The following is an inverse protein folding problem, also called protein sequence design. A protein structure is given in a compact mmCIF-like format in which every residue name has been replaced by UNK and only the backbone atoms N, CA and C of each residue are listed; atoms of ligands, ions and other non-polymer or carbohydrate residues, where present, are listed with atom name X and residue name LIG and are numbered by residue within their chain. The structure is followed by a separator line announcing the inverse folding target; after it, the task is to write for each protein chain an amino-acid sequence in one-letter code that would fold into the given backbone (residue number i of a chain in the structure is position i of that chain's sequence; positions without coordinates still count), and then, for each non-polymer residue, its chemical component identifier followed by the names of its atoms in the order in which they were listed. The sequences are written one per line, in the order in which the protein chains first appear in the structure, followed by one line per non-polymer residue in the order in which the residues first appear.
data_IF_409400382186
#
_entry.id   IF_409400382186
#
_cell.length_a   1.000
_cell.length_b   1.000
_cell.length_c   1.000
_cell.angle_alpha   90.00
_cell.angle_beta   90.00
_cell.angle_gamma   90.00
#
_symmetry.space_group_name_H-M   'P 1'
#
loop_
_entity.id
_entity.type
_entity.pdbx_description
1 polymer ?
#
# COMPACT_ATOMS: atom_id res chain seq x y z
N UNK A 1 -16.95 4.08 -4.43
CA UNK A 1 -15.11 4.41 -4.87
C UNK A 1 -14.68 3.36 -5.96
N UNK A 2 -13.92 4.56 -6.67
CA UNK A 2 -13.10 3.81 -7.81
C UNK A 2 -11.68 4.35 -8.30
N UNK A 3 -11.00 2.97 -8.09
CA UNK A 3 -9.32 3.36 -7.90
C UNK A 3 -8.95 2.23 -8.42
N UNK A 4 -7.12 2.19 -8.71
CA UNK A 4 -6.48 0.94 -9.17
C UNK A 4 -5.70 1.04 -7.55
N UNK A 5 -4.91 0.26 -7.17
CA UNK A 5 -3.90 0.06 -6.21
C UNK A 5 -2.75 -0.91 -6.94
N UNK A 6 -1.82 -0.43 -6.46
CA UNK A 6 -0.62 -0.72 -7.09
C UNK A 6 0.72 -1.13 -6.07
N UNK A 7 1.54 -2.19 -6.31
CA UNK A 7 2.87 -2.41 -6.19
C UNK A 7 3.95 -2.39 -7.42
N UNK A 8 4.56 -2.28 -6.83
CA UNK A 8 6.18 -2.08 -7.93
C UNK A 8 7.11 -3.44 -6.79
N UNK A 9 7.89 -4.67 -7.71
CA UNK A 9 9.02 -4.79 -7.27
C UNK A 9 10.52 -4.58 -8.07
N UNK A 10 11.32 -4.50 -7.60
CA UNK A 10 12.73 -3.81 -8.20
C UNK A 10 13.58 -4.81 -8.01
N UNK A 11 14.50 -5.34 -9.43
CA UNK A 11 15.64 -6.25 -9.41
C UNK A 11 16.47 -5.77 -8.65
N UNK A 12 16.63 -4.49 -8.17
CA UNK A 12 18.50 -3.63 -8.02
C UNK A 12 17.80 -2.66 -7.18
N UNK A 13 18.44 -1.51 -6.52
CA UNK A 13 18.50 -0.28 -6.41
C UNK A 13 18.07 0.78 -7.36
N UNK A 14 17.90 0.71 -8.53
CA UNK A 14 18.03 1.30 -9.58
C UNK A 14 15.99 1.48 -9.76
N UNK A 15 15.87 2.62 -9.86
CA UNK A 15 14.55 2.77 -10.08
C UNK A 15 13.50 2.68 -11.45
N UNK A 16 13.88 2.33 -12.52
CA UNK A 16 14.05 1.65 -13.86
C UNK A 16 14.39 -0.09 -13.72
N UNK A 17 14.65 -0.71 -12.94
CA UNK A 17 14.71 -2.04 -12.61
C UNK A 17 13.56 -3.14 -12.29
N UNK A 18 12.04 -2.22 -12.57
CA UNK A 18 10.97 -3.02 -12.42
C UNK A 18 10.80 -4.68 -12.67
N UNK A 19 10.92 -5.52 -12.12
CA UNK A 19 10.70 -6.80 -11.77
C UNK A 19 9.78 -7.30 -11.84
N UNK A 20 8.56 -6.49 -11.02
CA UNK A 20 7.03 -7.26 -11.26
C UNK A 20 6.44 -5.73 -10.82
N UNK A 21 4.69 -6.30 -11.51
CA UNK A 21 3.90 -4.95 -10.92
C UNK A 21 2.79 -6.05 -10.48
N UNK A 22 2.00 -5.73 -9.38
CA UNK A 22 0.74 -5.97 -8.89
C UNK A 22 0.06 -5.25 -9.03
N UNK A 23 -1.41 -5.62 -9.32
CA UNK A 23 -2.89 -4.33 -9.50
C UNK A 23 -3.44 -5.06 -9.26
N UNK A 24 -4.78 -3.86 -8.23
CA UNK A 24 -5.85 -4.04 -7.67
C UNK A 24 -6.90 -3.35 -7.96
N UNK A 25 -8.04 -4.01 -9.11
CA UNK A 25 -8.97 -2.57 -8.96
C UNK A 25 -10.53 -2.55 -8.26
N UNK A 26 -10.57 -1.67 -7.90
CA UNK A 26 -11.90 -1.23 -7.12
C UNK A 26 -12.90 -0.33 -8.16
N UNK A 27 -13.87 -0.76 -8.09
CA UNK A 27 -14.87 -0.41 -8.37
C UNK A 27 -16.58 -0.44 -7.37
N UNK A 28 -17.06 0.50 -7.44
CA UNK A 28 -17.84 0.59 -6.72
C UNK A 28 -17.80 0.18 -5.25
N UNK A 29 -16.87 0.03 -4.34
CA UNK A 29 -15.94 -0.35 -3.24
C UNK A 29 -16.00 -1.59 -3.43
N UNK A 30 -16.04 -2.26 -4.36
CA UNK A 30 -15.76 -3.85 -4.40
C UNK A 30 -14.41 -4.08 -5.45
N UNK A 31 -13.72 -4.91 -4.83
CA UNK A 31 -12.48 -5.15 -5.59
C UNK A 31 -13.24 -6.40 -6.78
N UNK A 32 -12.58 -6.02 -7.96
CA UNK A 32 -13.09 -6.89 -9.00
C UNK A 32 -12.65 -7.23 -9.65
N UNK A 33 -11.06 -6.80 -9.74
CA UNK A 33 -10.17 -7.54 -10.46
C UNK A 33 -8.68 -7.31 -10.08
N UNK A 34 -8.04 -8.65 -9.93
CA UNK A 34 -6.48 -8.71 -9.72
C UNK A 34 -5.73 -8.83 -10.73
N UNK A 35 -4.26 -8.37 -10.92
CA UNK A 35 -3.49 -8.77 -11.53
C UNK A 35 -1.79 -8.71 -11.21
N UNK A 36 -1.20 -9.61 -12.04
CA UNK A 36 0.45 -9.42 -11.40
C UNK A 36 1.50 -10.34 -13.10
N UNK A 37 1.95 -9.13 -12.86
CA UNK A 37 2.59 -9.49 -14.06
C UNK A 37 4.70 -9.19 -13.68
N UNK A 38 4.91 -10.49 -14.37
CA UNK A 38 6.43 -10.89 -14.41
C UNK A 38 7.05 -9.35 -14.92
N UNK A 39 7.85 -8.61 -15.26
CA UNK A 39 8.47 -7.75 -16.31
C UNK A 39 9.90 -8.21 -16.34
N UNK A 40 10.38 -8.18 -17.92
CA UNK A 40 11.65 -8.60 -17.90
C UNK A 40 12.50 -6.95 -17.62
N UNK A 41 13.44 -6.78 -17.11
CA UNK A 41 14.22 -5.25 -16.28
C UNK A 41 15.36 -5.19 -17.87
N UNK A 42 15.61 -4.34 -18.09
CA UNK A 42 16.53 -3.91 -19.27
C UNK A 42 17.59 -4.63 -19.00
N UNK A 43 18.63 -4.38 -17.30
CA UNK A 43 19.44 -5.15 -17.12
C UNK A 43 18.77 -6.12 -16.40
N UNK A 44 19.42 -7.75 -16.10
CA UNK A 44 18.92 -8.89 -15.28
C UNK A 44 20.15 -8.92 -14.45
N UNK A 45 20.48 -7.63 -13.99
CA UNK A 45 20.92 -7.89 -12.74
C UNK A 45 20.00 -7.68 -11.60
N UNK A 46 19.81 -8.72 -10.80
CA UNK A 46 19.39 -8.96 -9.34
C UNK A 46 20.07 -8.43 -8.16
N UNK A 47 19.79 -7.44 -7.02
CA UNK A 47 20.36 -7.50 -5.96
C UNK A 47 20.19 -8.67 -5.36
N UNK A 48 20.92 -9.20 -4.36
CA UNK A 48 20.76 -9.92 -3.33
C UNK A 48 20.01 -9.95 -2.27
N UNK A 49 19.69 -8.56 -1.56
CA UNK A 49 18.94 -7.54 -0.83
C UNK A 49 17.47 -7.90 -1.55
N UNK A 50 17.30 -7.40 -2.91
CA UNK A 50 15.93 -8.06 -3.67
C UNK A 50 15.30 -8.68 -3.37
N UNK A 51 16.01 -10.05 -4.30
CA UNK A 51 15.69 -11.41 -4.18
C UNK A 51 15.22 -11.72 -2.52
N UNK A 52 15.90 -11.55 -1.96
CA UNK A 52 15.78 -11.78 -0.32
C UNK A 52 14.75 -11.01 0.09
N UNK A 53 13.74 -9.78 -0.18
CA UNK A 53 12.38 -9.33 -0.20
C UNK A 53 11.70 -9.83 -0.88
N UNK A 54 11.45 -9.79 -2.37
CA UNK A 54 10.52 -10.51 -3.21
C UNK A 54 10.54 -11.73 -3.67
N UNK A 55 11.53 -12.23 -3.09
CA UNK A 55 12.00 -13.81 -3.67
C UNK A 55 12.32 -14.04 -5.28
N UNK A 56 12.13 -12.94 -6.27
CA UNK A 56 12.15 -12.79 -7.64
C UNK A 56 13.62 -13.09 -7.83
N UNK A 57 14.19 -13.66 -9.15
CA UNK A 57 15.06 -14.15 -9.85
C UNK A 57 15.32 -13.58 -10.98
N UNK A 58 16.12 -13.47 -12.12
CA UNK A 58 16.83 -12.94 -12.97
C UNK A 58 16.08 -14.63 -14.38
N UNK A 59 15.99 -15.58 -13.51
CA UNK A 59 15.59 -16.83 -14.38
C UNK A 59 13.98 -17.00 -14.24
N UNK A 60 13.13 -16.17 -13.51
CA UNK A 60 11.82 -15.75 -13.40
C UNK A 60 11.33 -15.20 -14.58
N UNK A 61 12.17 -14.25 -14.58
CA UNK A 61 11.82 -12.78 -15.59
C UNK A 61 12.47 -13.12 -16.83
N UNK A 62 13.07 -13.96 -17.41
CA UNK A 62 13.97 -14.40 -18.43
C UNK A 62 12.70 -14.22 -19.50
N UNK A 63 11.84 -14.88 -19.86
CA UNK A 63 11.20 -14.35 -20.58
C UNK A 63 9.81 -14.05 -20.50
N UNK A 64 9.28 -13.53 -19.62
CA UNK A 64 8.63 -11.90 -19.44
C UNK A 64 8.51 -11.08 -20.62
N UNK A 65 8.07 -10.27 -20.63
CA UNK A 65 7.91 -9.00 -21.59
C UNK A 65 8.72 -8.02 -20.48
N UNK A 66 9.21 -7.35 -21.37
CA UNK A 66 9.73 -5.68 -21.02
C UNK A 66 8.68 -5.00 -20.38
N UNK A 67 9.27 -4.08 -20.35
CA UNK A 67 8.26 -2.97 -19.68
C UNK A 67 7.37 -2.41 -21.08
N UNK A 68 7.64 -1.66 -21.96
CA UNK A 68 7.63 -1.55 -23.27
C UNK A 68 6.21 -2.13 -23.98
N UNK A 69 6.66 -3.70 -24.12
CA UNK A 69 5.53 -5.16 -24.48
C UNK A 69 4.60 -4.98 -23.70
N UNK A 70 4.79 -4.46 -22.22
CA UNK A 70 3.72 -5.01 -21.50
C UNK A 70 2.64 -3.40 -21.10
N UNK A 71 3.60 -2.68 -21.42
CA UNK A 71 2.49 -1.23 -21.38
C UNK A 71 1.64 -1.09 -21.62
N UNK A 72 1.17 -1.00 -23.43
CA UNK A 72 -0.04 -1.17 -24.05
C UNK A 72 -0.88 -1.40 -22.59
N UNK A 73 -0.83 -2.86 -22.30
CA UNK A 73 -1.98 -3.61 -21.23
C UNK A 73 -2.07 -2.80 -20.46
N UNK A 74 -1.10 -2.48 -19.69
CA UNK A 74 -1.33 -1.52 -17.89
C UNK A 74 -1.87 -0.56 -18.26
N UNK A 75 -1.67 0.91 -19.72
CA UNK A 75 -1.63 2.14 -19.79
C UNK A 75 -3.28 2.15 -19.27
N UNK A 76 -4.38 1.59 -19.78
CA UNK A 76 -6.07 1.56 -19.52
C UNK A 76 -5.75 2.03 -17.49
N UNK A 77 -5.18 1.13 -16.83
CA UNK A 77 -5.58 1.02 -15.64
C UNK A 77 -4.80 2.31 -14.89
N UNK A 78 -3.95 3.04 -15.91
CA UNK A 78 -3.45 4.43 -15.35
C UNK A 78 -4.30 5.77 -15.69
N UNK A 79 -4.56 5.64 -16.88
CA UNK A 79 -4.64 7.08 -17.45
C UNK A 79 -6.61 7.16 -17.43
N UNK A 80 -6.39 8.24 -16.80
CA UNK A 80 -7.40 8.71 -15.90
C UNK A 80 -8.04 7.97 -15.00
N UNK A 81 -7.72 7.33 -14.11
CA UNK A 81 -7.47 6.92 -12.74
C UNK A 81 -6.91 7.35 -11.87
N UNK A 82 -7.50 6.94 -10.70
CA UNK A 82 -6.68 7.26 -9.16
C UNK A 82 -6.13 6.19 -9.09
N UNK A 83 -5.00 6.51 -8.95
CA UNK A 83 -3.71 5.42 -8.41
C UNK A 83 -3.46 5.52 -6.66
N UNK A 84 -3.80 4.20 -6.28
CA UNK A 84 -3.00 3.47 -4.56
C UNK A 84 -1.98 3.46 -4.76
N UNK A 85 -1.08 3.75 -3.65
CA UNK A 85 0.15 2.83 -3.33
C UNK A 85 0.72 2.76 -2.04
N UNK A 86 1.02 1.79 -1.29
CA UNK A 86 1.41 1.82 0.07
C UNK A 86 2.94 2.81 0.04
N UNK A 87 3.31 4.08 0.46
CA UNK A 87 4.48 4.11 0.15
C UNK A 87 4.87 4.81 -1.56
N UNK A 88 3.70 5.44 -2.06
CA UNK A 88 3.39 5.33 -3.30
C UNK A 88 4.82 6.64 -3.90
N UNK A 89 5.54 6.96 -3.23
CA UNK A 89 6.60 8.06 -3.64
C UNK A 89 7.53 6.51 -4.61
N UNK A 90 7.73 5.58 -3.91
CA UNK A 90 8.45 4.72 -4.50
C UNK A 90 8.04 4.26 -5.97
N UNK A 91 6.62 4.03 -5.62
CA UNK A 91 6.14 3.01 -6.81
C UNK A 91 6.01 4.01 -7.94
N UNK A 92 5.62 5.37 -7.57
CA UNK A 92 5.65 6.40 -9.05
C UNK A 92 7.08 6.81 -9.19
N UNK A 93 7.77 6.69 -8.25
CA UNK A 93 9.50 6.63 -8.78
C UNK A 93 9.87 5.64 -9.79
N UNK A 94 9.36 4.24 -9.53
CA UNK A 94 9.77 3.35 -10.40
C UNK A 94 9.30 3.18 -11.71
N UNK A 95 7.13 3.94 -11.55
CA UNK A 95 6.87 3.79 -12.92
C UNK A 95 7.71 5.13 -14.13
N UNK A 96 7.67 5.93 -13.53
CA UNK A 96 8.45 6.95 -14.00
C UNK A 96 9.66 7.16 -14.53
N UNK A 97 10.65 6.42 -14.07
CA UNK A 97 12.05 6.15 -13.99
C UNK A 97 12.17 4.86 -15.12
N UNK A 98 11.19 4.04 -15.44
CA UNK A 98 10.95 2.98 -16.21
C UNK A 98 10.27 3.51 -17.64
N UNK A 99 9.29 4.63 -17.46
CA UNK A 99 8.77 4.75 -18.41
C UNK A 99 9.62 5.94 -19.39
N UNK A 100 10.71 6.68 -18.47
CA UNK A 100 11.83 7.46 -19.45
C UNK A 100 12.60 6.38 -19.67
N UNK A 101 13.07 5.58 -19.65
CA UNK A 101 14.02 4.29 -19.76
C UNK A 101 13.63 3.86 -21.13
N UNK A 102 12.05 4.03 -21.27
CA UNK A 102 11.76 3.41 -22.62
C UNK A 102 11.17 4.45 -23.43
N UNK A 103 11.74 5.95 -23.10
CA UNK A 103 10.92 7.04 -23.95
C UNK A 103 9.43 7.09 -24.26
N UNK A 104 8.95 6.42 -23.11
CA UNK A 104 7.23 6.39 -22.84
C UNK A 104 6.81 7.81 -22.40
N UNK A 105 5.61 8.30 -22.83
CA UNK A 105 4.83 9.36 -22.11
C UNK A 105 4.30 9.06 -20.54
N UNK A 106 4.28 9.48 -19.87
CA UNK A 106 3.29 9.72 -18.69
C UNK A 106 2.14 9.02 -18.94
N UNK A 107 1.63 8.83 -18.62
CA UNK A 107 -0.03 8.44 -18.32
C UNK A 107 -0.65 10.05 -17.27
N UNK A 108 -1.91 10.16 -17.61
CA UNK A 108 -2.49 11.37 -17.39
C UNK A 108 -3.27 10.45 -16.57
N UNK A 109 -2.74 10.86 -14.50
CA UNK A 109 -3.76 10.06 -13.57
C UNK A 109 -3.14 10.60 -12.74
N UNK A 110 -4.10 10.68 -11.39
CA UNK A 110 -3.93 11.04 -10.37
C UNK A 110 -3.36 9.83 -8.96
N UNK A 111 -2.71 10.26 -8.11
CA UNK A 111 -2.22 9.25 -6.88
C UNK A 111 -2.50 9.30 -5.96
N UNK A 112 -2.68 8.20 -4.69
CA UNK A 112 -2.32 8.68 -3.24
C UNK A 112 -1.44 7.93 -2.30
N UNK A 113 -1.02 7.66 -1.22
CA UNK A 113 -0.38 7.33 -0.84
C UNK A 113 -1.10 6.58 0.92
N UNK A 114 -1.08 5.34 0.59
CA UNK A 114 -2.10 4.74 1.57
C UNK A 114 -1.26 5.31 2.73
N UNK A 115 0.73 4.77 3.12
CA UNK A 115 1.04 4.99 4.31
C UNK A 115 0.73 6.48 5.30
N UNK A 116 0.65 7.57 3.77
CA UNK A 116 0.22 8.69 4.57
C UNK A 116 -1.16 9.01 5.10
N UNK A 117 -2.33 8.17 4.60
CA UNK A 117 -3.68 7.72 4.97
C UNK A 117 -3.48 7.52 6.69
N UNK A 118 -2.55 6.12 6.45
CA UNK A 118 -2.06 5.28 7.31
C UNK A 118 -1.70 6.13 8.69
N UNK A 119 -0.61 6.22 8.93
CA UNK A 119 0.06 7.80 9.46
C UNK A 119 -1.36 8.97 10.63
N UNK A 120 -1.86 8.88 9.43
CA UNK A 120 -2.88 10.30 9.97
C UNK A 120 -4.10 9.41 10.70
N UNK A 121 -4.59 8.88 10.01
CA UNK A 121 -6.03 7.66 9.96
C UNK A 121 -5.99 6.77 11.87
N UNK A 122 -4.55 6.07 12.14
CA UNK A 122 -3.89 5.28 12.76
C UNK A 122 -3.09 5.74 13.56
N UNK A 123 -2.59 7.11 14.02
CA UNK A 123 -1.96 7.49 14.86
C UNK A 123 -1.25 7.17 15.98
N UNK A 124 -2.01 6.00 16.53
CA UNK A 124 -1.88 5.09 17.78
C UNK A 124 -0.61 3.85 17.63
N UNK A 125 -0.63 3.35 16.11
CA UNK A 125 -0.22 2.29 15.64
C UNK A 125 1.39 2.86 15.69
N UNK A 126 2.56 2.06 15.94
CA UNK A 126 3.93 2.20 16.05
C UNK A 126 4.22 2.64 14.67
N UNK A 127 4.00 2.21 13.66
CA UNK A 127 4.35 2.52 12.06
C UNK A 127 3.25 2.85 11.34
N UNK A 128 3.41 2.81 10.04
CA UNK A 128 2.21 2.50 9.12
C UNK A 128 3.36 1.91 8.29
N UNK A 129 3.81 0.54 8.57
CA UNK A 129 4.18 -0.28 7.54
C UNK A 129 3.16 -0.78 7.01
N UNK A 130 2.83 -1.55 5.61
CA UNK A 130 1.72 -2.02 4.79
C UNK A 130 1.31 -3.48 6.11
N UNK A 131 2.23 -3.71 6.24
CA UNK A 131 2.15 -5.34 7.23
C UNK A 131 1.22 -4.45 8.85
N UNK A 132 1.88 -3.85 9.12
CA UNK A 132 1.34 -3.07 10.94
C UNK A 132 -0.03 -3.20 10.94
N UNK A 133 -0.63 -2.29 9.66
CA UNK A 133 -1.52 -1.47 9.39
C UNK A 133 -2.53 -3.08 8.88
N UNK A 134 -1.99 -3.41 8.06
CA UNK A 134 -2.98 -4.71 7.78
C UNK A 134 -3.48 -5.98 8.86
N UNK A 135 -2.23 -6.11 9.88
CA UNK A 135 -2.57 -6.74 11.32
C UNK A 135 -3.65 -6.36 11.85
N UNK A 136 -3.73 -4.77 11.99
CA UNK A 136 -4.55 -3.88 12.81
C UNK A 136 -5.65 -3.79 12.55
N UNK A 137 -5.99 -4.21 10.81
CA UNK A 137 -7.47 -4.14 10.25
C UNK A 137 -7.99 -5.52 10.66
N UNK A 138 -6.97 -6.61 10.98
CA UNK A 138 -7.33 -8.07 11.09
C UNK A 138 -7.35 -8.49 9.59
N UNK A 139 -6.46 -8.05 8.72
CA UNK A 139 -6.12 -8.49 7.21
C UNK A 139 -4.82 -9.63 7.10
N UNK A 140 -4.80 -10.73 6.84
CA UNK A 140 -3.91 -12.03 6.82
C UNK A 140 -3.84 -11.38 5.07
N UNK A 141 -2.14 -11.77 4.91
CA UNK A 141 -1.72 -11.46 3.75
C UNK A 141 -0.44 -11.82 3.39
N UNK A 142 0.03 -12.38 2.46
CA UNK A 142 1.48 -12.98 2.02
C UNK A 142 2.61 -11.55 1.41
N UNK A 143 3.04 -10.80 2.51
CA UNK A 143 4.00 -10.08 2.25
C UNK A 143 4.93 -9.94 1.10
N UNK A 144 5.67 -8.92 0.34
CA UNK A 144 6.52 -8.95 -0.33
C UNK A 144 6.22 -9.88 -1.88
N UNK A 145 4.80 -9.90 -1.97
CA UNK A 145 4.19 -10.17 -3.63
C UNK A 145 3.61 -8.85 -3.92
N UNK A 146 3.85 -8.53 -5.08
CA UNK A 146 3.35 -7.45 -5.44
C UNK A 146 1.79 -7.24 -5.81
N UNK A 147 1.06 -8.08 -6.46
CA UNK A 147 -0.07 -8.31 -6.09
C UNK A 147 -1.16 -8.81 -4.96
N UNK A 148 0.00 -9.28 -3.91
CA UNK A 148 -0.68 -9.44 -2.22
C UNK A 148 -0.32 -8.06 -1.90
N UNK A 149 0.40 -6.70 -2.19
CA UNK A 149 0.72 -5.85 -1.49
C UNK A 149 -0.15 -4.65 -2.21
N UNK A 150 -0.68 -5.34 -3.59
CA UNK A 150 -1.51 -4.06 -4.07
C UNK A 150 -2.92 -3.95 -3.92
N UNK A 151 -3.07 -5.62 -3.46
CA UNK A 151 -4.13 -5.81 -2.78
C UNK A 151 -4.82 -5.43 -1.07
N UNK A 152 -3.54 -5.67 -0.57
CA UNK A 152 -3.47 -5.33 1.13
C UNK A 152 -3.67 -3.26 1.06
N UNK A 153 -3.05 -2.87 0.10
CA UNK A 153 -3.00 -1.21 -0.05
C UNK A 153 -4.95 -0.76 -0.33
N UNK A 154 -5.21 -1.88 -1.45
CA UNK A 154 -6.70 -1.23 -1.87
C UNK A 154 -7.73 -1.42 -0.52
N UNK A 155 -7.45 -2.90 -0.03
CA UNK A 155 -7.95 -3.46 1.60
C UNK A 155 -8.43 -1.88 2.84
N UNK A 156 -7.06 -1.41 2.89
CA UNK A 156 -6.50 -0.05 3.57
C UNK A 156 -7.92 1.03 3.01
N UNK A 157 -7.25 0.95 1.80
CA UNK A 157 -8.76 2.10 1.67
C UNK A 157 -10.13 1.70 1.69
N UNK A 158 -10.57 0.63 1.43
CA UNK A 158 -11.48 0.58 2.00
C UNK A 158 -11.87 0.05 3.17
N UNK A 159 -11.14 -0.57 3.72
CA UNK A 159 -11.64 -0.27 5.15
C UNK A 159 -11.65 0.83 5.75
N UNK A 160 -10.85 2.24 5.25
CA UNK A 160 -10.96 3.45 5.86
C UNK A 160 -12.31 4.11 5.01
N UNK A 161 -13.08 3.94 4.05
CA UNK A 161 -14.39 4.21 3.51
C UNK A 161 -15.56 3.98 4.34
N UNK A 162 -15.00 2.80 4.77
CA UNK A 162 -16.35 1.64 5.54
C UNK A 162 -16.36 2.77 6.99
N UNK A 163 -15.28 2.99 7.90
CA UNK A 163 -15.47 3.80 8.76
C UNK A 163 -15.64 5.69 8.76
N UNK A 164 -15.55 6.03 7.64
CA UNK A 164 -15.48 7.45 7.36
C UNK A 164 -16.95 7.42 6.48
N UNK A 165 -17.65 6.46 5.71
CA UNK A 165 -18.78 6.63 5.12
C UNK A 165 -18.73 7.79 3.81
N UNK A 166 -17.73 8.12 3.44
CA UNK A 166 -17.04 9.13 2.93
C UNK A 166 -17.98 8.75 1.01
N UNK A 167 -18.36 9.86 0.49
CA UNK A 167 -18.92 9.53 -0.64
C UNK A 167 -18.09 8.83 -1.94
N UNK A 168 -17.09 9.53 -1.70
CA UNK A 168 -15.76 9.01 -2.97
C UNK A 168 -14.25 9.01 -2.21
N UNK A 169 -13.31 8.57 -3.39
CA UNK A 169 -11.83 8.73 -2.62
C UNK A 169 -11.22 10.08 -2.50
N UNK A 170 -11.65 10.91 -3.58
CA UNK A 170 -11.31 12.17 -2.90
C UNK A 170 -11.54 13.27 -1.58
N UNK A 171 -13.21 12.66 -1.01
CA UNK A 171 -13.17 13.39 0.18
C UNK A 171 -12.65 12.07 1.17
N UNK A 172 -12.46 11.03 1.16
CA UNK A 172 -11.64 9.90 1.93
C UNK A 172 -10.01 10.94 2.08
N UNK A 173 -9.38 11.12 1.23
CA UNK A 173 -7.92 11.63 0.79
C UNK A 173 -8.21 12.68 1.72
N UNK A 174 -9.26 13.68 1.91
CA UNK A 174 -9.28 15.25 1.91
C UNK A 174 -9.64 14.95 3.69
N UNK A 175 -10.53 14.25 3.84
CA UNK A 175 -10.80 14.01 5.46
C UNK A 175 -9.35 13.41 6.14
N UNK A 176 -9.16 12.17 6.10
CA UNK A 176 -7.40 11.80 6.00
C UNK A 176 -6.72 12.36 5.88
N UNK A 177 -6.56 13.96 5.32
CA UNK A 177 -5.30 14.83 5.56
C UNK A 177 -4.50 14.14 4.77
N UNK A 178 -4.89 13.67 3.30
CA UNK A 178 -4.16 13.40 1.94
C UNK A 178 -4.52 14.11 0.92
N UNK A 179 -3.26 14.97 -0.05
CA UNK A 179 -2.94 15.84 -1.26
C UNK A 179 -2.84 14.76 -1.99
N UNK A 180 -3.61 14.68 -3.17
CA UNK A 180 -3.59 13.12 -4.44
C UNK A 180 -2.37 13.99 -4.67
N UNK A 181 -1.21 13.54 -5.59
CA UNK A 181 -0.53 13.77 -6.27
C UNK A 181 -1.13 13.58 -7.92
N UNK A 182 -0.37 14.36 -8.43
CA UNK A 182 -0.75 14.11 -10.58
C UNK A 182 0.77 13.32 -10.99
N UNK A 183 0.13 13.11 -12.20
CA UNK A 183 1.43 12.28 -12.96
C UNK A 183 0.48 12.52 -14.45
N UNK A 184 1.35 13.60 -15.19
CA UNK A 184 0.99 13.75 -16.92
C UNK A 184 1.96 14.17 -17.81
N UNK A 185 1.88 14.51 -18.72
CA UNK A 185 2.89 14.24 -19.81
C UNK A 185 4.09 15.58 -19.75
N UNK A 186 3.99 16.54 -18.56
CA UNK A 186 5.27 17.92 -18.43
C UNK A 186 5.25 17.31 -17.31
N UNK A 187 5.29 16.43 -16.57
CA UNK A 187 5.54 15.89 -15.40
C UNK A 187 4.63 15.63 -14.08
N UNK A 188 5.01 15.71 -13.20
CA UNK A 188 4.29 15.60 -11.92
C UNK A 188 4.30 16.35 -11.01
N UNK A 189 3.36 16.28 -9.65
CA UNK A 189 3.26 16.41 -8.78
C UNK A 189 2.98 15.59 -7.66
N UNK A 190 3.83 15.43 -6.44
CA UNK A 190 3.86 14.37 -5.60
C UNK A 190 2.72 14.34 -4.62
N UNK A 191 2.15 13.11 -4.04
CA UNK A 191 1.36 13.36 -3.22
C UNK A 191 1.60 13.30 -1.98
N UNK A 192 1.41 14.78 -0.94
CA UNK A 192 1.73 15.01 0.27
C UNK A 192 0.72 15.14 1.31
N UNK A 193 0.81 14.91 2.00
CA UNK A 193 0.57 15.24 3.89
C UNK A 193 -0.20 16.68 3.99
N UNK A 194 -1.60 17.27 4.12
CA UNK A 194 -2.17 17.89 3.83
C UNK A 194 -1.84 18.77 5.70
N UNK A 195 -1.40 19.93 5.41
CA UNK A 195 -1.30 20.59 6.82
C UNK A 195 -2.87 20.66 7.44
N UNK A 196 -3.15 20.34 8.45
CA UNK A 196 -4.28 20.18 9.33
C UNK A 196 -4.61 22.03 9.41
N UNK A 197 -5.48 22.63 8.72
CA UNK A 197 -5.95 23.69 8.90
C UNK A 197 -7.04 23.21 10.01
N UNK A 198 -7.51 24.55 11.27
CA UNK A 198 -7.31 24.26 12.31
C UNK A 198 -9.10 23.96 12.68
N UNK A 199 -10.12 23.73 11.47
CA UNK A 199 -11.30 23.69 11.43
C UNK A 199 -12.34 21.94 11.23
N UNK A 200 -11.07 21.74 11.52
CA UNK A 200 -12.28 20.07 11.85
C UNK A 200 -11.98 19.39 12.91
N UNK A 201 -12.67 20.21 13.78
CA UNK A 201 -13.00 19.80 15.49
C UNK A 201 -14.06 18.39 15.54
N UNK A 202 -13.63 17.41 14.20
CA UNK A 202 -14.10 16.03 14.26
C UNK A 202 -13.48 14.90 15.57
N UNK A 203 -13.40 14.99 16.42
CA UNK A 203 -12.90 13.68 17.50
C UNK A 203 -13.00 12.68 16.99
N UNK A 204 -12.03 12.00 15.85
CA UNK A 204 -12.17 10.63 15.59
C UNK A 204 -11.60 10.06 16.31
N UNK A 205 -12.23 9.10 17.46
CA UNK A 205 -12.03 8.06 17.92
C UNK A 205 -13.02 7.14 16.84
N UNK A 206 -11.54 5.88 16.56
CA UNK A 206 -11.85 5.19 15.50
C UNK A 206 -12.91 4.38 16.98
N UNK A 207 -13.65 3.24 16.47
CA UNK A 207 -14.19 2.16 17.63
C UNK A 207 -13.18 1.79 17.44
N UNK A 208 -12.66 1.20 18.76
CA UNK A 208 -11.90 -0.28 18.93
C UNK A 208 -12.93 -1.05 18.60
N UNK A 209 -12.33 -2.18 17.63
CA UNK A 209 -12.70 -3.44 16.97
C UNK A 209 -13.30 -4.06 17.90
N UNK A 210 -14.42 -4.69 17.97
CA UNK A 210 -15.03 -5.50 19.02
C UNK A 210 -13.52 -6.43 19.68
N UNK A 211 -13.24 -6.78 20.49
CA UNK A 211 -12.91 -7.49 21.10
C UNK A 211 -13.41 -8.79 21.20
N UNK A 212 -12.62 -9.96 20.32
CA UNK A 212 -13.74 -11.12 20.21
C UNK A 212 -12.70 -11.53 21.60
N UNK A 213 -13.38 -11.28 22.61
CA UNK A 213 -12.70 -12.12 24.18
C UNK A 213 -13.32 -13.25 23.65
N UNK A 214 -12.05 -14.45 23.42
CA UNK A 214 -12.35 -15.47 23.76
C UNK A 214 -12.04 -15.28 25.48
N UNK A 215 -12.46 -15.10 26.46
CA UNK A 215 -12.26 -14.91 28.12
C UNK A 215 -11.61 -16.38 27.77
N UNK A 216 -10.50 -17.01 27.43
CA UNK A 216 -9.38 -17.64 28.23
C UNK A 216 -8.92 -17.53 29.73
N UNK A 217 -9.30 -18.19 30.60
CA UNK A 217 -9.12 -18.17 32.15
C UNK A 217 -7.76 -18.65 32.57
N UNK A 218 -6.74 -18.63 31.44
CA UNK A 218 -5.40 -19.42 31.58
C UNK A 218 -4.63 -18.44 32.43
N UNK A 219 -4.79 -16.87 32.23
CA UNK A 219 -3.86 -16.00 33.34
C UNK A 219 -4.94 -15.67 34.46
N UNK A 220 -5.89 -15.65 34.94
CA UNK A 220 -7.07 -15.30 36.04
C UNK A 220 -6.18 -15.87 36.76
N UNK A 221 -5.78 -14.88 38.14
CA UNK A 221 -5.06 -14.38 39.75
C UNK A 221 -3.77 -15.23 38.98
N UNK A 222 -2.73 -14.44 37.69
CA UNK A 222 -1.82 -14.62 37.69
C UNK A 222 -0.61 -13.77 36.94
N UNK A 223 0.11 -13.35 37.93
CA UNK A 223 1.21 -12.25 37.39
C UNK A 223 2.17 -12.92 36.35
N UNK A 224 1.96 -11.57 35.41
CA UNK A 224 2.58 -12.11 33.81
C UNK A 224 3.36 -11.14 33.66
N UNK A 225 4.83 -11.58 33.13
CA UNK A 225 5.99 -11.24 33.12
C UNK A 225 5.95 -10.89 31.90
N UNK A 226 6.36 -9.86 31.05
CA UNK A 226 6.83 -9.99 29.79
C UNK A 226 8.23 -10.02 29.50
N UNK A 227 9.35 -10.61 29.39
CA UNK A 227 10.51 -10.60 29.18
C UNK A 227 11.20 -10.54 27.53
N UNK A 228 11.84 -10.31 27.49
CA UNK A 228 12.49 -9.74 25.86
C UNK A 228 11.25 -9.02 24.76
N UNK A 229 11.91 -8.84 23.22
CA UNK A 229 10.79 -8.10 22.40
C UNK A 229 9.75 -9.30 21.97
N UNK A 230 8.42 -8.36 22.26
CA UNK A 230 7.42 -9.15 21.32
C UNK A 230 7.24 -9.40 20.27
N UNK A 231 7.42 -10.24 19.62
CA UNK A 231 6.80 -10.22 17.98
C UNK A 231 5.57 -9.96 17.01
N UNK A 232 4.64 -10.26 17.63
CA UNK A 232 3.68 -10.18 16.98
C UNK A 232 2.72 -9.09 17.79
N UNK A 233 3.04 -8.66 19.02
CA UNK A 233 2.27 -7.06 19.60
C UNK A 233 3.01 -6.63 20.54
N UNK A 234 2.75 -5.06 20.82
CA UNK A 234 3.48 -4.03 21.51
C UNK A 234 2.78 -4.77 23.28
N UNK A 235 3.86 -4.17 24.07
CA UNK A 235 3.74 -4.69 25.73
C UNK A 235 2.29 -3.90 25.98
N UNK A 236 2.09 -2.44 26.06
CA UNK A 236 0.82 -2.26 26.23
C UNK A 236 -0.34 -3.30 25.90
N UNK A 237 -0.61 -3.02 24.60
CA UNK A 237 -1.60 -4.25 23.72
C UNK A 237 -1.76 -5.64 24.26
N UNK A 238 -0.15 -6.22 25.12
CA UNK A 238 -0.05 -7.81 25.23
C UNK A 238 -0.84 -7.09 26.76
N UNK A 239 -0.56 -6.49 27.48
CA UNK A 239 -1.11 -5.88 29.38
C UNK A 239 -2.83 -5.61 28.71
N UNK A 240 -3.13 -5.18 28.19
CA UNK A 240 -4.31 -4.83 27.93
C UNK A 240 -5.45 -6.46 27.46
N UNK A 241 -4.88 -7.15 26.87
CA UNK A 241 -5.40 -8.93 27.16
C UNK A 241 -5.53 -9.48 27.72
N UNK A 242 -4.87 -9.18 28.94
CA UNK A 242 -4.52 -9.98 30.36
C UNK A 242 -4.97 -9.60 31.65
N UNK A 243 -5.27 -7.98 31.24
CA UNK A 243 -6.56 -7.49 32.44
C UNK A 243 -7.98 -7.67 31.81
#
# INVERSE_FOLDING_TARGET
MNFIAIDFETANEKRDSACSIGLTVVKNNQIIEQKYYLIKPNELRFAPINISIHGIRASDVKNAKTFDQLWPELLPYFTNNIIMAHNAAFDLSVLRHTLDAYHIPYPNCRYGCTMILSRNFFPHLENAKLNTVNHHLGLEFNHHHASADAHACANIVLKMQEELQCADLEELCQMAGLKLGTLHDAGYIPAKKLKKTVTSKRNFTPSPLPFISSKSDVFKHKTVVFTGTLKSMSRLSATQLIS
#
